data_IF_868886813642
#
_entry.id   IF_868886813642
#
_cell.length_a   1.000
_cell.length_b   1.000
_cell.length_c   1.000
_cell.angle_alpha   90.00
_cell.angle_beta   90.00
_cell.angle_gamma   90.00
#
_symmetry.space_group_name_H-M   'P 1'
#
loop_
_entity.id
_entity.type
_entity.pdbx_description
1 polymer ?
#
# COMPACT_ATOMS: atom_id res chain seq x y z
N UNK A 1 -28.60 7.82 20.12
CA UNK A 1 -27.91 7.08 19.26
C UNK A 1 -27.68 7.69 17.78
N UNK A 2 -26.53 8.18 17.31
CA UNK A 2 -25.81 8.83 15.94
C UNK A 2 -25.81 7.71 14.65
N UNK A 3 -27.23 7.54 13.44
CA UNK A 3 -26.78 6.79 12.73
C UNK A 3 -25.92 7.12 11.89
N UNK A 4 -25.27 6.34 11.87
CA UNK A 4 -24.30 6.64 10.40
C UNK A 4 -24.60 6.54 9.27
N UNK A 5 -23.98 7.43 8.56
CA UNK A 5 -24.95 7.64 7.06
C UNK A 5 -24.45 6.29 5.97
N UNK A 6 -23.66 5.73 6.22
CA UNK A 6 -23.12 4.52 5.20
C UNK A 6 -23.96 3.31 5.46
N UNK A 7 -24.30 2.53 4.30
CA UNK A 7 -24.80 1.44 4.33
C UNK A 7 -23.21 0.06 5.02
N UNK A 8 -23.23 0.37 6.05
CA UNK A 8 -21.96 -0.07 7.09
C UNK A 8 -21.69 -1.44 6.05
N UNK A 9 -22.64 -2.46 5.78
CA UNK A 9 -22.19 -3.73 5.54
C UNK A 9 -21.64 -4.30 4.11
N UNK A 10 -21.69 -2.84 3.61
CA UNK A 10 -20.56 -3.06 2.20
C UNK A 10 -19.12 -2.72 2.44
N UNK A 11 -18.53 -1.60 3.23
CA UNK A 11 -17.19 -1.66 3.96
C UNK A 11 -17.04 -2.18 4.84
N UNK A 12 -17.56 -2.39 5.91
CA UNK A 12 -17.57 -3.25 7.13
C UNK A 12 -17.57 -4.21 6.64
N UNK A 13 -16.73 -5.47 6.72
CA UNK A 13 -17.49 -6.64 6.85
C UNK A 13 -16.80 -7.42 8.75
N UNK A 14 -18.18 -7.32 9.38
CA UNK A 14 -17.99 -8.25 10.35
C UNK A 14 -16.92 -9.72 10.18
N UNK A 15 -16.77 -10.43 9.46
CA UNK A 15 -16.29 -11.29 9.27
C UNK A 15 -15.25 -11.14 9.21
N UNK A 16 -14.21 -10.01 8.99
CA UNK A 16 -12.91 -9.55 9.10
C UNK A 16 -12.48 -8.75 10.66
N UNK A 17 -13.51 -8.76 11.47
CA UNK A 17 -13.13 -8.63 12.60
C UNK A 17 -12.34 -9.42 13.45
N UNK A 18 -10.70 -8.62 14.09
CA UNK A 18 -9.65 -9.31 14.49
C UNK A 18 -10.05 -9.22 16.02
N UNK A 19 -9.99 -10.00 16.97
CA UNK A 19 -9.51 -10.32 18.37
C UNK A 19 -7.92 -9.69 18.56
N UNK A 20 -7.56 -8.92 18.89
CA UNK A 20 -6.32 -8.74 19.38
C UNK A 20 -5.61 -9.67 20.32
N UNK A 21 -5.21 -10.88 20.54
CA UNK A 21 -4.74 -11.52 21.90
C UNK A 21 -3.37 -11.61 21.70
N UNK A 22 -2.67 -12.40 22.34
CA UNK A 22 -1.46 -12.22 22.95
C UNK A 22 -0.36 -12.79 21.51
N UNK A 23 -0.98 -14.24 20.69
CA UNK A 23 -0.32 -14.32 19.54
C UNK A 23 -0.66 -13.74 18.38
N UNK A 24 -1.36 -12.57 18.31
CA UNK A 24 -2.03 -11.61 16.90
C UNK A 24 -1.03 -10.60 16.96
N UNK A 25 -0.39 -10.43 15.62
CA UNK A 25 0.09 -9.41 14.84
C UNK A 25 0.04 -9.21 13.94
N UNK A 26 -0.23 -7.50 14.32
CA UNK A 26 -0.85 -6.80 13.03
C UNK A 26 0.49 -6.09 12.24
N UNK A 27 0.61 -6.23 10.92
CA UNK A 27 1.47 -5.85 9.62
C UNK A 27 1.16 -5.25 8.79
N UNK A 28 1.96 -3.92 9.40
CA UNK A 28 1.09 -2.78 8.07
C UNK A 28 1.99 -2.95 6.71
N UNK A 29 1.20 -2.63 5.47
CA UNK A 29 2.34 -3.01 4.35
C UNK A 29 2.21 -1.31 3.87
N UNK A 30 3.54 -0.86 3.88
CA UNK A 30 3.56 0.58 3.99
C UNK A 30 3.54 1.09 2.60
N UNK A 31 2.68 1.08 1.40
CA UNK A 31 2.72 1.43 0.36
C UNK A 31 3.19 2.80 0.08
N UNK A 32 4.55 3.15 -1.02
CA UNK A 32 4.56 4.51 -1.45
C UNK A 32 3.50 5.49 -1.49
N UNK A 33 3.48 6.71 -0.53
CA UNK A 33 2.79 7.72 -1.09
C UNK A 33 1.31 7.81 -1.08
N UNK A 34 0.67 6.91 0.07
CA UNK A 34 -0.68 6.45 0.33
C UNK A 34 -0.65 7.32 1.73
N UNK A 35 0.03 8.19 2.23
CA UNK A 35 -0.17 8.60 3.65
C UNK A 35 0.86 7.53 5.15
N UNK A 36 0.84 6.46 4.47
CA UNK A 36 1.22 5.66 5.21
C UNK A 36 2.01 5.88 6.73
N UNK A 37 2.97 6.54 6.69
CA UNK A 37 3.56 7.97 7.55
C UNK A 37 2.77 8.51 8.64
N UNK A 38 1.68 9.46 8.19
CA UNK A 38 0.75 9.95 9.27
C UNK A 38 0.17 8.62 9.84
N UNK A 39 0.04 7.69 9.37
CA UNK A 39 -1.16 6.45 9.81
C UNK A 39 -0.93 5.44 10.93
N UNK A 40 0.84 5.37 10.54
CA UNK A 40 1.18 4.09 11.32
C UNK A 40 2.19 5.10 12.01
N UNK A 41 2.19 6.35 12.26
CA UNK A 41 2.45 7.45 13.64
C UNK A 41 1.50 7.41 14.89
N UNK A 42 0.59 7.50 14.03
CA UNK A 42 -1.40 7.45 15.08
C UNK A 42 -1.08 5.69 15.47
N UNK A 43 -0.94 4.96 14.93
CA UNK A 43 -0.60 3.40 14.95
C UNK A 43 -0.10 3.15 16.42
N UNK A 44 1.06 3.82 16.07
CA UNK A 44 2.34 3.30 17.18
C UNK A 44 2.64 4.41 17.99
N UNK A 45 3.01 5.58 17.92
CA UNK A 45 2.96 6.52 18.91
C UNK A 45 2.26 7.07 19.75
N UNK A 46 1.32 7.79 18.75
CA UNK A 46 -0.32 8.50 19.24
C UNK A 46 -0.82 6.89 20.25
N UNK A 47 -1.31 5.88 19.42
CA UNK A 47 -1.47 4.35 19.99
C UNK A 47 -2.74 4.37 20.11
N UNK A 48 -3.53 3.64 21.20
CA UNK A 48 -4.46 3.44 21.55
C UNK A 48 -4.97 3.58 22.55
N UNK A 49 -6.55 3.45 23.33
CA UNK A 49 -6.83 3.71 24.75
C UNK A 49 -6.45 2.38 24.86
N UNK A 50 -5.24 2.20 26.07
CA UNK A 50 -5.13 0.80 27.22
C UNK A 50 -4.44 -0.51 26.28
N UNK A 51 -3.42 0.37 24.99
CA UNK A 51 -2.35 -0.65 24.03
C UNK A 51 -1.51 0.55 23.55
N UNK A 52 -0.43 1.05 24.08
CA UNK A 52 0.52 1.88 23.51
C UNK A 52 1.73 1.27 23.44
N UNK A 53 2.04 1.93 22.45
CA UNK A 53 4.10 1.32 22.66
C UNK A 53 4.92 2.42 23.09
N UNK A 54 6.49 2.12 23.88
CA UNK A 54 7.21 2.55 24.18
C UNK A 54 8.12 3.36 23.72
N UNK A 55 7.84 4.36 23.45
CA UNK A 55 8.50 5.36 22.43
C UNK A 55 9.90 6.57 23.27
N UNK A 56 10.81 5.79 23.44
CA UNK A 56 11.64 6.74 23.61
C UNK A 56 11.95 8.41 22.96
N UNK A 57 12.72 9.39 23.99
CA UNK A 57 12.90 10.78 23.17
C UNK A 57 13.63 10.25 21.95
N UNK A 58 13.18 11.30 20.92
CA UNK A 58 14.12 11.43 19.73
C UNK A 58 14.47 9.88 19.10
N UNK A 59 13.78 9.04 19.03
CA UNK A 59 13.81 7.55 18.50
C UNK A 59 12.91 7.33 17.80
N UNK A 60 13.05 7.27 16.48
CA UNK A 60 12.29 6.64 14.85
C UNK A 60 11.60 5.96 15.22
N UNK A 61 11.70 4.70 16.37
CA UNK A 61 11.32 3.36 16.35
C UNK A 61 10.16 3.16 17.70
N UNK A 62 9.56 3.16 18.21
CA UNK A 62 9.04 2.33 19.99
C UNK A 62 8.95 1.13 19.68
N UNK A 63 9.01 0.34 20.86
CA UNK A 63 8.61 -0.85 21.06
C UNK A 63 7.48 -1.07 21.65
N UNK A 64 6.78 -1.99 20.62
CA UNK A 64 5.13 -2.62 20.47
C UNK A 64 4.85 -3.53 21.12
N UNK A 65 5.38 -3.68 22.60
CA UNK A 65 5.12 -4.93 23.42
C UNK A 65 3.76 -5.29 23.92
N UNK A 66 3.10 -6.87 23.68
CA UNK A 66 2.21 -7.18 24.39
C UNK A 66 2.25 -7.96 25.85
N UNK A 67 1.34 -8.07 26.68
CA UNK A 67 1.65 -8.37 28.17
C UNK A 67 2.89 -9.86 27.89
N UNK A 68 2.83 -10.91 27.30
CA UNK A 68 4.05 -11.94 27.30
C UNK A 68 5.34 -11.34 26.61
N UNK A 69 5.35 -9.74 26.31
CA UNK A 69 6.95 -9.52 25.90
C UNK A 69 6.96 -9.40 24.18
N UNK A 70 6.06 -9.83 23.66
CA UNK A 70 5.88 -10.04 22.24
C UNK A 70 5.30 -9.25 21.73
N UNK A 71 6.16 -8.78 20.19
CA UNK A 71 5.80 -7.71 19.34
C UNK A 71 4.07 -8.41 18.79
N UNK A 72 3.33 -6.93 19.19
CA UNK A 72 2.23 -7.43 18.45
C UNK A 72 1.79 -6.17 17.34
N UNK A 73 2.55 -5.27 16.88
CA UNK A 73 2.60 -5.03 15.54
C UNK A 73 4.10 -4.37 14.96
N UNK A 74 3.91 -4.89 13.82
CA UNK A 74 4.94 -4.44 12.79
C UNK A 74 4.65 -3.68 11.62
N UNK A 75 5.80 -2.59 12.12
CA UNK A 75 5.03 -1.45 11.13
C UNK A 75 7.42 -0.30 10.86
N UNK A 76 7.15 0.15 10.31
CA UNK A 76 7.98 0.83 10.10
C UNK A 76 8.37 1.70 11.17
N UNK A 77 7.59 2.24 11.96
CA UNK A 77 7.59 2.85 13.32
C UNK A 77 7.45 1.61 14.34
N UNK A 78 7.42 0.88 14.69
CA UNK A 78 7.49 -0.17 15.29
C UNK A 78 9.17 -1.36 15.26
N UNK A 79 9.04 -1.88 14.19
CA UNK A 79 10.22 -3.19 13.94
C UNK A 79 11.25 -2.24 13.04
N UNK A 80 10.80 -1.59 12.47
CA UNK A 80 11.19 -0.76 11.44
C UNK A 80 11.35 -1.59 9.97
N UNK A 81 12.67 -1.01 8.74
CA UNK A 81 12.33 -1.76 7.31
C UNK A 81 13.24 -3.70 7.84
N UNK A 82 12.81 -3.99 8.44
CA UNK A 82 13.45 -5.26 9.48
C UNK A 82 12.94 -6.40 7.86
N UNK A 83 12.17 -6.45 7.18
CA UNK A 83 11.39 -7.36 6.20
C UNK A 83 12.17 -6.85 4.50
N UNK A 84 12.71 -5.09 4.68
CA UNK A 84 13.03 -4.49 3.31
C UNK A 84 12.48 -3.20 3.40
N UNK A 85 12.76 -1.90 2.85
CA UNK A 85 12.59 -0.95 2.38
C UNK A 85 11.19 -0.49 1.96
N UNK A 86 10.13 -0.80 2.29
CA UNK A 86 8.40 -0.62 1.71
C UNK A 86 8.45 -1.79 1.16
N UNK A 87 8.48 -3.07 2.05
CA UNK A 87 8.13 -4.37 2.02
C UNK A 87 7.12 -4.67 1.66
N UNK A 88 6.78 -5.23 0.15
CA UNK A 88 5.35 -5.54 -0.26
C UNK A 88 4.54 -6.60 0.77
N UNK A 89 3.54 -6.94 0.05
CA UNK A 89 3.05 -8.42 0.76
C UNK A 89 3.83 -9.65 0.38
N UNK A 90 4.38 -9.87 -0.50
CA UNK A 90 5.15 -11.03 -0.85
C UNK A 90 6.41 -10.91 -0.22
N UNK A 91 7.55 -9.79 0.20
CA UNK A 91 8.41 -9.81 1.12
C UNK A 91 8.06 -10.03 2.38
N UNK A 92 6.80 -9.53 3.19
CA UNK A 92 6.66 -9.73 4.24
C UNK A 92 6.03 -11.00 4.76
N UNK A 93 5.74 -12.04 3.40
CA UNK A 93 4.97 -13.07 4.17
C UNK A 93 5.95 -13.95 4.08
N UNK A 94 7.08 -14.26 3.39
CA UNK A 94 8.44 -14.76 3.54
C UNK A 94 9.28 -14.10 4.53
N UNK A 95 9.01 -13.31 5.14
CA UNK A 95 10.18 -12.60 6.14
C UNK A 95 9.42 -12.00 7.33
N UNK A 96 8.69 -11.86 7.75
CA UNK A 96 8.36 -11.69 9.23
C UNK A 96 8.43 -12.31 10.30
N UNK A 97 8.06 -13.81 10.47
CA UNK A 97 8.00 -14.43 11.04
C UNK A 97 9.47 -14.77 11.82
N UNK A 98 10.19 -14.85 10.39
CA UNK A 98 11.83 -15.09 10.99
C UNK A 98 12.61 -14.11 11.89
N UNK A 99 11.87 -12.87 11.24
CA UNK A 99 12.11 -11.50 12.04
C UNK A 99 11.69 -11.17 13.43
N UNK A 100 10.34 -11.58 13.71
CA UNK A 100 9.42 -11.50 14.74
C UNK A 100 10.22 -12.42 15.93
N UNK A 101 10.79 -13.75 15.43
CA UNK A 101 11.36 -14.91 16.36
C UNK A 101 12.62 -14.21 16.89
N UNK A 102 13.40 -13.55 15.81
CA UNK A 102 14.63 -12.90 16.19
C UNK A 102 14.50 -11.88 17.53
N UNK A 103 13.39 -10.75 17.11
CA UNK A 103 13.06 -9.87 17.78
C UNK A 103 12.94 -9.79 19.35
N UNK A 104 12.11 -10.70 19.68
CA UNK A 104 10.83 -11.49 20.30
C UNK A 104 11.90 -12.07 21.44
N UNK A 105 12.74 -13.21 20.69
CA UNK A 105 13.57 -14.13 21.22
C UNK A 105 12.62 -15.69 21.09
N UNK A 106 11.62 -15.87 21.25
CA UNK A 106 10.25 -16.89 21.09
C UNK A 106 9.96 -16.69 19.72
N UNK A 107 9.96 -18.52 20.20
CA UNK A 107 9.10 -19.25 18.79
C UNK A 107 7.79 -19.76 18.45
N UNK A 108 7.25 -18.31 19.42
CA UNK A 108 5.79 -18.69 19.19
C UNK A 108 4.92 -19.00 18.03
N UNK A 109 3.25 -19.58 18.52
CA UNK A 109 2.63 -19.38 17.07
C UNK A 109 2.10 -18.24 16.55
N UNK A 110 2.43 -17.61 16.15
CA UNK A 110 1.72 -16.09 15.73
C UNK A 110 0.31 -16.20 14.56
N UNK A 111 -0.44 -15.28 14.66
CA UNK A 111 -1.08 -14.81 13.56
C UNK A 111 -1.20 -13.58 13.06
N UNK A 112 -0.68 -13.54 11.73
CA UNK A 112 -0.57 -12.00 11.01
C UNK A 112 -1.36 -11.59 10.19
N UNK A 113 -1.98 -10.69 10.49
CA UNK A 113 -3.30 -10.27 9.93
C UNK A 113 -2.33 -8.84 9.63
N UNK A 114 -2.91 -8.44 8.23
CA UNK A 114 -1.65 -7.65 7.18
C UNK A 114 -2.71 -6.16 7.61
N UNK A 115 -2.31 -4.90 7.51
CA UNK A 115 -3.08 -3.70 6.84
C UNK A 115 -2.65 -2.92 5.83
N UNK A 116 -3.37 -2.02 5.16
CA UNK A 116 -2.49 -0.76 4.58
C UNK A 116 -3.17 0.20 3.94
N UNK A 117 -3.09 1.20 3.65
CA UNK A 117 -3.10 2.19 2.99
C UNK A 117 -3.57 2.31 1.63
N UNK A 118 -4.79 2.62 0.93
CA UNK A 118 -4.76 2.95 -0.42
C UNK A 118 -4.93 4.48 -0.72
N UNK A 119 -4.92 4.99 -2.16
CA UNK A 119 -4.65 6.28 -2.39
C UNK A 119 -5.10 6.40 -3.95
N UNK A 120 -6.16 7.15 -4.63
CA UNK A 120 -6.40 7.54 -5.89
C UNK A 120 -4.82 7.59 -6.95
N UNK A 121 -5.29 6.52 -7.75
CA UNK A 121 -3.71 6.15 -8.35
C UNK A 121 -2.86 7.54 -8.88
N UNK A 122 -3.68 8.37 -9.43
CA UNK A 122 -3.13 9.74 -10.01
C UNK A 122 -2.51 10.43 -9.24
N UNK A 123 -3.18 10.94 -7.86
CA UNK A 123 -2.95 11.47 -6.89
C UNK A 123 -1.71 11.24 -6.10
N UNK A 124 -1.75 9.66 -6.39
CA UNK A 124 -0.18 8.71 -5.72
C UNK A 124 0.70 8.79 -6.94
N UNK A 125 0.48 8.53 -7.74
CA UNK A 125 1.61 8.49 -9.00
C UNK A 125 2.21 9.97 -8.84
N UNK A 126 1.33 11.19 -9.23
CA UNK A 126 1.72 12.70 -9.10
C UNK A 126 2.35 12.84 -7.35
N UNK A 127 2.29 12.82 -6.56
CA UNK A 127 3.20 12.73 -5.16
C UNK A 127 4.22 11.76 -5.34
N UNK A 128 4.06 10.45 -5.94
CA UNK A 128 5.74 9.42 -6.12
C UNK A 128 6.31 10.59 -7.07
N UNK A 129 6.05 11.20 -8.09
CA UNK A 129 6.89 11.84 -9.03
C UNK A 129 7.75 12.82 -7.95
N UNK A 130 6.64 13.92 -7.65
CA UNK A 130 6.97 15.16 -7.05
C UNK A 130 8.18 14.90 -5.89
N UNK A 131 8.71 13.16 -5.28
CA UNK A 131 9.11 13.02 -4.28
C UNK A 131 10.21 12.68 -4.87
N UNK A 132 10.07 11.85 -6.11
CA UNK A 132 11.38 11.56 -6.72
C UNK A 132 12.37 12.82 -7.30
N UNK A 133 11.09 13.79 -7.81
CA UNK A 133 12.10 15.09 -8.18
C UNK A 133 12.59 15.77 -6.89
N UNK A 134 12.77 15.23 -5.70
CA UNK A 134 13.34 15.67 -4.31
C UNK A 134 14.66 14.54 -4.83
N UNK A 135 15.16 13.99 -5.03
CA UNK A 135 15.59 12.88 -4.31
C UNK A 135 15.73 11.39 -3.88
N UNK A 136 13.83 11.18 -3.92
CA UNK A 136 13.88 10.07 -3.64
C UNK A 136 13.73 9.04 -4.19
N UNK A 137 14.51 8.26 -4.12
CA UNK A 137 14.60 7.00 -5.01
C UNK A 137 14.54 5.37 -4.41
N UNK A 138 14.07 5.38 -3.52
CA UNK A 138 14.06 3.85 -2.54
C UNK A 138 14.69 2.73 -2.73
N UNK A 139 15.95 2.75 -3.45
CA UNK A 139 16.73 1.93 -4.11
C UNK A 139 17.03 0.83 -2.83
N UNK A 140 17.09 1.11 -1.64
CA UNK A 140 17.13 0.50 -0.65
C UNK A 140 16.32 -1.29 -0.58
N UNK A 141 15.02 -0.80 -1.31
CA UNK A 141 14.13 -1.74 -1.44
C UNK A 141 15.06 -3.51 -2.19
N UNK A 142 14.46 -4.26 -1.49
CA UNK A 142 14.86 -5.61 -2.07
C UNK A 142 13.99 -6.31 -3.33
N UNK A 143 13.11 -6.19 -3.28
CA UNK A 143 12.03 -6.71 -4.15
C UNK A 143 12.35 -8.05 -4.30
N UNK A 144 12.70 -8.84 -3.13
CA UNK A 144 12.57 -10.16 -3.09
C UNK A 144 11.20 -11.14 -3.46
N UNK A 145 11.97 -12.20 -3.59
CA UNK A 145 10.51 -13.37 -3.98
C UNK A 145 11.00 -14.34 -4.17
N UNK A 146 10.07 -15.48 -3.80
CA UNK A 146 10.29 -16.87 -3.84
C UNK A 146 11.64 -17.58 -2.86
N UNK A 147 12.06 -16.59 -2.34
CA UNK A 147 13.52 -16.87 -1.46
C UNK A 147 14.62 -16.21 -2.06
N UNK A 148 14.94 -15.20 -3.35
CA UNK A 148 15.69 -15.10 -4.01
C UNK A 148 15.60 -13.41 -3.53
N UNK A 149 16.71 -12.61 -3.25
CA UNK A 149 16.77 -11.49 -3.93
C UNK A 149 16.78 -11.52 -4.86
N UNK A 150 16.04 -10.51 -6.05
CA UNK A 150 16.52 -9.88 -7.11
C UNK A 150 17.66 -8.96 -6.78
N UNK A 151 18.99 -9.85 -7.18
CA UNK A 151 20.02 -9.02 -8.11
C UNK A 151 18.77 -8.73 -9.46
N UNK A 152 18.78 -6.96 -9.41
CA UNK A 152 18.28 -6.49 -10.15
C UNK A 152 18.38 -7.62 -11.77
N UNK A 153 18.00 -7.86 -11.92
CA UNK A 153 18.28 -9.43 -13.65
C UNK A 153 18.87 -8.25 -14.26
N UNK A 154 19.39 -8.80 -15.16
CA UNK A 154 19.89 -8.19 -16.14
C UNK A 154 18.54 -7.37 -17.35
N UNK A 155 17.99 -7.68 -16.82
CA UNK A 155 16.67 -7.29 -17.46
C UNK A 155 15.38 -5.87 -16.90
N UNK A 156 16.33 -6.05 -15.49
CA UNK A 156 15.52 -4.73 -15.04
C UNK A 156 16.69 -3.57 -15.06
N UNK A 157 15.87 -2.52 -15.79
CA UNK A 157 16.87 -1.52 -16.13
C UNK A 157 16.11 -0.10 -15.21
N UNK A 158 16.66 0.58 -14.00
CA UNK A 158 16.30 1.22 -13.87
C UNK A 158 15.91 2.51 -14.69
N UNK A 159 15.03 4.08 -14.76
CA UNK A 159 14.73 4.77 -15.29
C UNK A 159 16.03 5.70 -14.95
N UNK A 160 16.51 5.90 -16.59
CA UNK A 160 17.24 6.85 -16.67
C UNK A 160 17.71 7.89 -15.59
N UNK A 161 16.46 9.03 -15.23
CA UNK A 161 16.98 9.59 -14.11
C UNK A 161 17.36 9.67 -12.60
N UNK A 162 17.38 8.17 -12.34
CA UNK A 162 17.90 7.51 -11.35
C UNK A 162 19.66 7.42 -11.71
N UNK A 163 20.44 7.85 -10.73
CA UNK A 163 21.78 7.99 -10.89
C UNK A 163 21.99 6.24 -10.48
N UNK A 164 22.88 5.79 -11.12
CA UNK A 164 23.62 4.26 -11.16
C UNK A 164 24.92 4.10 -10.83
N UNK A 165 25.89 3.00 -10.08
CA UNK A 165 26.94 3.34 -10.08
C UNK A 165 27.38 1.62 -10.52
N UNK A 166 28.72 1.24 -10.49
CA UNK A 166 28.81 0.29 -10.54
C UNK A 166 29.01 -0.62 -9.36
N UNK A 167 28.34 -2.39 -9.98
CA UNK A 167 28.82 -3.13 -8.47
C UNK A 167 30.28 -3.73 -8.43
N UNK A 168 30.82 -2.99 -6.99
CA UNK A 168 32.16 -3.77 -6.67
C UNK A 168 32.28 -5.32 -7.65
N UNK A 169 33.32 -6.21 -7.75
CA UNK A 169 33.78 -7.23 -8.26
C UNK A 169 32.40 -7.74 -9.57
N UNK A 170 31.96 -7.13 -10.13
CA UNK A 170 30.63 -7.29 -10.94
C UNK A 170 31.70 -7.83 -12.38
N UNK A 171 31.60 -8.91 -12.77
CA UNK A 171 32.34 -9.31 -14.25
C UNK A 171 31.25 -8.84 -14.80
N UNK A 172 30.11 -8.55 -14.79
CA UNK A 172 29.12 -8.16 -16.19
C UNK A 172 28.34 -7.20 -15.75
N UNK A 173 28.27 -5.80 -16.14
CA UNK A 173 27.94 -4.64 -16.55
C UNK A 173 26.55 -4.46 -15.56
N UNK A 174 26.63 -4.92 -14.46
CA UNK A 174 25.51 -4.50 -12.89
C UNK A 174 25.52 -3.19 -12.48
N UNK A 175 24.86 -2.96 -12.20
CA UNK A 175 24.64 -1.18 -11.56
C UNK A 175 23.62 -1.48 -10.75
N UNK A 176 24.11 -0.51 -9.36
CA UNK A 176 22.99 -0.43 -8.61
C UNK A 176 22.77 1.19 -8.31
N UNK A 177 21.28 1.29 -8.24
CA UNK A 177 20.77 2.82 -7.90
C UNK A 177 21.27 3.10 -6.63
N UNK A 178 22.33 4.19 -6.98
CA UNK A 178 22.78 4.74 -5.36
C UNK A 178 22.14 5.94 -4.65
N UNK A 179 21.65 5.55 -3.76
CA UNK A 179 20.92 6.95 -2.96
C UNK A 179 21.40 7.91 -2.60
N UNK A 180 23.04 7.81 -3.09
CA UNK A 180 24.37 8.62 -2.62
C UNK A 180 23.65 9.86 -2.93
N UNK A 181 23.39 10.63 -2.11
CA UNK A 181 23.26 12.34 -1.98
C UNK A 181 24.45 12.20 -2.80
N UNK A 182 24.34 13.12 -4.12
CA UNK A 182 25.51 14.04 -4.37
C UNK A 182 25.72 15.15 -2.84
N UNK A 183 26.57 14.71 -2.09
CA UNK A 183 27.21 15.43 -1.39
C UNK A 183 28.91 16.08 -2.07
N UNK A 184 28.00 17.09 -2.87
CA UNK A 184 28.91 18.40 -3.02
C UNK A 184 29.00 18.83 -1.86
N UNK A 185 30.11 19.11 -1.07
CA UNK A 185 30.52 19.61 0.25
C UNK A 185 29.50 20.98 0.42
N UNK A 186 28.99 21.38 -1.03
CA UNK A 186 28.18 22.96 -0.77
C UNK A 186 26.91 22.32 -0.25
N UNK A 187 26.34 23.03 1.09
CA UNK A 187 24.79 22.84 1.82
C UNK A 187 24.11 23.41 0.78
N UNK A 188 24.18 24.36 -0.19
CA UNK A 188 23.66 24.83 -1.13
C UNK A 188 23.19 24.00 -2.46
N UNK A 189 23.17 22.64 -2.70
CA UNK A 189 23.03 21.97 -3.80
C UNK A 189 22.16 21.40 -3.43
N UNK A 190 20.37 21.52 -3.73
CA UNK A 190 19.27 20.79 -3.34
C UNK A 190 19.35 19.17 -3.60
N UNK A 191 19.37 18.29 -3.06
CA UNK A 191 19.09 16.66 -3.73
C UNK A 191 18.15 16.61 -5.01
N UNK A 192 18.11 17.43 -5.94
CA UNK A 192 16.78 17.49 -6.88
C UNK A 192 17.56 16.71 -8.06
N UNK A 193 16.25 15.44 -8.17
CA UNK A 193 16.57 14.67 -9.49
C UNK A 193 15.68 15.80 -10.56
N UNK A 194 16.64 16.31 -11.63
CA UNK A 194 15.99 17.21 -12.66
C UNK A 194 14.90 16.20 -13.82
N UNK A 195 13.90 15.31 -12.67
CA UNK A 195 12.92 14.35 -13.96
C UNK A 195 11.69 15.85 -13.89
N UNK A 196 11.22 15.30 -15.42
CA UNK A 196 10.11 16.32 -15.81
C UNK A 196 8.87 15.36 -15.91
N UNK A 197 7.88 15.80 -15.86
CA UNK A 197 6.90 14.50 -15.57
C UNK A 197 6.70 13.81 -16.84
N UNK A 198 6.39 14.25 -17.87
CA UNK A 198 7.05 13.60 -19.04
C UNK A 198 7.93 12.39 -18.95
N UNK A 199 9.04 12.67 -18.28
CA UNK A 199 10.24 11.88 -17.99
C UNK A 199 9.67 10.51 -17.54
N UNK A 200 9.06 10.79 -16.47
CA UNK A 200 8.53 10.32 -15.59
C UNK A 200 7.81 9.00 -15.81
N UNK A 201 6.82 9.69 -16.73
CA UNK A 201 5.75 8.74 -17.61
C UNK A 201 6.45 7.87 -18.47
N UNK A 202 7.61 8.43 -19.12
CA UNK A 202 7.52 7.50 -20.47
C UNK A 202 8.70 6.22 -19.79
N UNK A 203 9.09 6.19 -18.73
CA UNK A 203 10.19 5.08 -18.74
C UNK A 203 8.87 3.72 -18.10
N UNK A 204 8.87 3.14 -18.89
CA UNK A 204 8.69 1.54 -18.79
C UNK A 204 8.72 0.66 -17.67
N UNK A 205 9.88 0.87 -17.28
CA UNK A 205 10.15 0.04 -15.93
C UNK A 205 10.02 0.81 -14.68
N UNK A 206 9.21 1.85 -14.93
CA UNK A 206 9.09 3.12 -13.72
C UNK A 206 8.39 1.96 -12.40
N UNK A 207 8.37 1.81 -11.15
CA UNK A 207 7.91 0.71 -10.36
C UNK A 207 6.95 1.78 -9.57
N UNK A 208 6.67 2.84 -10.24
CA UNK A 208 5.28 3.90 -9.33
C UNK A 208 4.40 3.89 -10.60
N UNK A 209 4.54 3.32 -11.46
CA UNK A 209 3.26 2.35 -12.29
C UNK A 209 2.89 1.19 -11.46
N UNK A 210 1.36 1.20 -11.34
CA UNK A 210 0.50 -0.19 -10.81
C UNK A 210 1.07 -0.71 -9.25
N UNK A 211 1.99 0.79 -8.72
CA UNK A 211 2.41 0.27 -7.44
C UNK A 211 1.58 -0.37 -6.65
N UNK A 212 0.31 -0.04 -6.36
CA UNK A 212 -0.49 -0.26 -5.14
C UNK A 212 -0.71 -1.72 -5.73
N UNK A 213 -1.44 -2.03 -6.72
CA UNK A 213 -1.69 -3.93 -7.39
C UNK A 213 -0.34 -4.55 -7.02
N UNK A 214 0.88 -4.44 -7.57
CA UNK A 214 2.32 -4.99 -7.47
C UNK A 214 2.60 -5.02 -5.95
N UNK A 215 2.85 -4.27 -4.88
CA UNK A 215 2.39 -4.39 -3.81
C UNK A 215 1.89 -4.98 -3.29
N UNK A 216 0.59 -5.71 -3.45
CA UNK A 216 -0.76 -6.37 -2.65
C UNK A 216 -0.84 -7.63 -3.33
N UNK A 217 -0.11 -7.95 -4.43
CA UNK A 217 -0.11 -9.07 -5.08
C UNK A 217 0.71 -10.08 -4.20
N UNK A 218 0.26 -11.42 -4.43
CA UNK A 218 1.59 -12.22 -4.20
C UNK A 218 2.32 -12.77 -5.41
N UNK A 219 3.25 -11.81 -5.56
CA UNK A 219 4.27 -12.12 -6.66
C UNK A 219 4.85 -13.91 -7.25
N UNK A 220 4.68 -14.49 -6.27
CA UNK A 220 5.49 -15.89 -6.16
C UNK A 220 4.63 -16.78 -7.19
N UNK A 221 3.22 -16.60 -6.87
CA UNK A 221 2.05 -17.81 -7.81
C UNK A 221 2.44 -17.14 -9.51
N UNK A 222 2.71 -15.94 -9.85
CA UNK A 222 3.21 -15.04 -11.02
C UNK A 222 4.54 -14.77 -11.74
N UNK A 223 4.81 -15.73 -11.30
CA UNK A 223 6.48 -16.25 -11.92
C UNK A 223 7.45 -14.75 -11.41
N UNK A 224 7.14 -14.31 -9.95
CA UNK A 224 7.96 -13.01 -9.14
C UNK A 224 8.18 -11.85 -10.80
N UNK A 225 9.35 -11.23 -10.17
CA UNK A 225 8.89 -10.05 -11.46
C UNK A 225 9.70 -10.32 -12.60
N UNK A 226 9.18 -11.76 -13.24
CA UNK A 226 9.27 -12.15 -15.09
C UNK A 226 8.55 -11.52 -15.66
N UNK A 227 7.32 -10.68 -15.43
CA UNK A 227 6.20 -9.98 -16.60
C UNK A 227 6.27 -8.43 -15.79
N UNK A 228 7.95 -7.89 -15.43
CA UNK A 228 7.78 -6.62 -14.56
C UNK A 228 7.10 -5.12 -15.68
N UNK A 229 7.58 -5.65 -17.06
CA UNK A 229 7.58 -4.61 -17.46
C UNK A 229 6.14 -4.36 -17.95
N UNK A 230 5.87 -5.62 -18.45
CA UNK A 230 3.68 -5.71 -18.83
C UNK A 230 3.00 -5.13 -17.43
N UNK A 231 3.56 -5.16 -16.70
CA UNK A 231 2.99 -4.73 -14.96
C UNK A 231 3.26 -3.28 -14.93
N UNK A 232 4.14 -2.59 -15.52
CA UNK A 232 4.29 -1.49 -15.78
C UNK A 232 3.59 -0.16 -16.62
N UNK A 233 3.88 -1.11 -17.89
CA UNK A 233 2.94 -0.71 -18.81
C UNK A 233 1.99 -0.40 -18.71
N UNK A 234 1.21 0.88 -19.44
CA UNK A 234 0.10 1.44 -19.47
C UNK A 234 -0.55 0.95 -20.36
N UNK A 235 -1.77 0.83 -20.16
CA UNK A 235 -2.83 0.14 -21.16
C UNK A 235 -3.17 1.33 -21.88
N UNK A 236 -3.91 0.71 -23.31
CA UNK A 236 -4.57 2.23 -23.98
C UNK A 236 -6.22 2.35 -23.50
N UNK A 237 -6.61 3.43 -23.73
CA UNK A 237 -8.00 3.10 -23.81
C UNK A 237 -8.72 2.16 -24.77
N UNK A 238 -9.31 1.68 -24.48
CA UNK A 238 -10.12 0.48 -25.11
C UNK A 238 -9.57 -0.71 -25.71
N UNK A 239 -8.63 -0.95 -24.82
CA UNK A 239 -7.48 -2.37 -24.65
C UNK A 239 -7.85 -2.97 -23.62
N UNK A 240 -7.39 -4.36 -23.76
CA UNK A 240 -7.70 -5.85 -22.81
C UNK A 240 -6.32 -5.26 -21.96
N UNK A 241 -6.21 -5.43 -20.77
CA UNK A 241 -5.47 -5.75 -19.97
C UNK A 241 -4.94 -7.31 -20.47
N UNK A 242 -3.32 -7.57 -20.69
CA UNK A 242 -2.85 -8.48 -20.88
C UNK A 242 -3.27 -9.46 -19.98
N UNK A 243 -2.51 -10.77 -19.60
CA UNK A 243 -2.80 -11.95 -19.19
C UNK A 243 -1.73 -11.65 -17.54
N UNK A 244 -0.77 -11.10 -18.02
CA UNK A 244 0.25 -10.76 -17.04
C UNK A 244 -0.33 -9.27 -15.95
N UNK A 245 -0.97 -8.61 -16.71
CA UNK A 245 -1.67 -7.07 -16.09
C UNK A 245 -2.65 -7.58 -15.37
N UNK A 246 -3.75 -9.04 -15.78
CA UNK A 246 -4.99 -9.28 -15.47
C UNK A 246 -4.41 -10.08 -14.32
N UNK A 247 -3.70 -10.86 -14.29
CA UNK A 247 -3.24 -12.14 -12.44
C UNK A 247 -2.56 -11.40 -12.12
N UNK A 248 -2.10 -10.21 -12.36
CA UNK A 248 -1.65 -9.34 -11.03
C UNK A 248 -2.78 -8.65 -10.26
N UNK A 249 -3.40 -7.94 -11.40
CA UNK A 249 -4.82 -7.19 -10.80
C UNK A 249 -5.58 -8.51 -9.60
N UNK A 250 -5.95 -9.71 -10.61
CA UNK A 250 -6.94 -11.08 -9.52
C UNK A 250 -6.20 -11.43 -8.12
N UNK A 251 -4.88 -11.46 -8.31
CA UNK A 251 -4.14 -11.41 -6.94
C UNK A 251 -4.29 -10.64 -5.91
N UNK A 252 -3.83 -9.34 -6.55
CA UNK A 252 -3.88 -7.97 -5.60
C UNK A 252 -5.42 -7.93 -5.10
N UNK A 253 -6.55 -7.72 -5.94
CA UNK A 253 -8.24 -8.22 -5.33
C UNK A 253 -8.29 -9.14 -4.19
N UNK A 254 -7.88 -10.20 -5.11
CA UNK A 254 -7.81 -11.26 -4.16
C UNK A 254 -7.41 -11.39 -2.38
N UNK A 255 -6.08 -10.82 -2.46
CA UNK A 255 -5.60 -10.16 -1.15
C UNK A 255 -6.73 -9.22 -0.49
N UNK A 256 -6.92 -8.22 -0.84
CA UNK A 256 -7.69 -7.37 -0.31
C UNK A 256 -8.76 -7.73 0.12
N UNK A 257 -9.56 -8.90 -0.85
CA UNK A 257 -10.94 -9.20 -0.42
C UNK A 257 -11.08 -10.78 0.60
N UNK A 258 -10.27 -11.32 0.45
CA UNK A 258 -10.64 -12.79 0.72
C UNK A 258 -9.33 -12.87 2.44
N UNK A 259 -10.22 -12.32 3.55
CA UNK A 259 -9.66 -12.01 4.66
C UNK A 259 -9.15 -13.54 5.27
N UNK A 260 -10.29 -14.44 5.12
CA UNK A 260 -9.85 -16.23 5.39
C UNK A 260 -9.21 -16.93 4.72
N UNK A 261 -8.69 -16.39 3.57
CA UNK A 261 -7.51 -17.19 2.96
C UNK A 261 -6.40 -17.95 3.84
N UNK A 262 -6.58 -18.93 4.25
CA UNK A 262 -5.47 -19.45 4.66
C UNK A 262 -4.48 -19.96 4.08
N UNK A 263 -3.23 -18.55 3.72
CA UNK A 263 -2.10 -19.13 3.37
C UNK A 263 -1.59 -20.01 3.23
N UNK A 264 -1.96 -21.33 4.32
CA UNK A 264 -1.47 -22.63 4.23
C UNK A 264 -2.08 -23.66 3.31
N UNK A 265 -3.34 -23.74 2.77
CA UNK A 265 -3.27 -24.36 1.74
C UNK A 265 -3.40 -24.31 0.49
N UNK A 266 -2.03 -22.76 -0.07
CA UNK A 266 -1.26 -22.71 -0.92
C UNK A 266 -0.07 -22.81 -1.15
N UNK A 267 0.70 -22.98 0.15
CA UNK A 267 1.88 -23.47 0.73
C UNK A 267 2.03 -24.27 2.05
N UNK A 268 2.76 -25.39 1.39
CA UNK A 268 3.20 -26.23 2.55
C UNK A 268 4.41 -25.69 3.11
N UNK A 269 4.53 -24.82 4.44
CA UNK A 269 5.43 -24.02 4.90
C UNK A 269 6.17 -25.31 6.08
N UNK A 270 6.87 -25.92 5.61
CA UNK A 270 7.70 -27.16 6.77
C UNK A 270 7.49 -27.01 8.23
N UNK A 271 7.31 -26.12 8.51
CA UNK A 271 7.22 -25.43 10.47
C UNK A 271 5.52 -25.54 10.36
N UNK A 272 4.45 -25.63 11.39
CA UNK A 272 3.14 -25.08 11.66
C UNK A 272 3.25 -24.34 12.08
N UNK A 273 4.28 -23.12 12.14
CA UNK A 273 4.25 -22.02 13.39
C UNK A 273 4.21 -20.68 13.06
N UNK A 274 3.22 -20.15 11.70
CA UNK A 274 2.54 -19.19 11.53
C UNK A 274 1.67 -19.01 10.96
N UNK A 275 0.73 -18.43 10.95
CA UNK A 275 -0.53 -18.21 10.39
C UNK A 275 -1.09 -17.07 9.78
N UNK A 276 -0.98 -17.16 8.49
CA UNK A 276 -0.95 -15.85 7.54
C UNK A 276 -2.58 -15.49 7.25
N UNK A 277 -2.93 -14.43 7.06
CA UNK A 277 -4.39 -13.86 6.82
C UNK A 277 -4.13 -13.53 5.92
N UNK A 278 -5.48 -13.02 5.11
CA UNK A 278 -5.85 -11.43 3.68
C UNK A 278 -5.14 -10.32 4.88
N UNK A 279 -5.54 -9.54 3.78
CA UNK A 279 -5.29 -8.24 4.39
C UNK A 279 -6.55 -7.82 4.93
N UNK A 280 -6.48 -7.92 6.07
CA UNK A 280 -7.57 -7.33 7.12
C UNK A 280 -8.44 -6.01 7.35
N UNK A 281 -7.74 -5.50 6.71
CA UNK A 281 -8.56 -3.86 6.46
C UNK A 281 -7.19 -3.15 5.57
N UNK A 282 -7.99 -2.40 4.99
CA UNK A 282 -7.54 -1.20 4.07
C UNK A 282 -8.15 -0.20 4.13
N UNK A 283 -7.72 1.47 4.60
CA UNK A 283 -7.74 2.41 4.25
C UNK A 283 -7.80 3.33 3.10
N UNK A 284 -8.69 3.95 3.04
CA UNK A 284 -8.90 5.04 2.05
C UNK A 284 -7.84 6.30 2.39
N UNK A 285 -6.43 7.21 2.18
CA UNK A 285 -6.36 8.54 2.53
C UNK A 285 -7.19 9.35 2.48
N UNK A 286 -8.46 9.44 0.95
CA UNK A 286 -8.60 10.33 0.88
C UNK A 286 -9.88 11.08 2.15
N UNK A 287 -9.99 9.65 2.84
CA UNK A 287 -11.05 9.18 3.87
C UNK A 287 -10.85 8.98 5.38
N UNK A 288 -9.69 9.84 5.89
CA UNK A 288 -8.76 9.57 6.86
C UNK A 288 -9.41 9.04 7.87
N UNK A 289 -10.54 9.64 8.53
CA UNK A 289 -11.61 9.88 9.67
C UNK A 289 -12.45 8.36 9.68
N UNK A 290 -13.07 8.31 7.94
CA UNK A 290 -13.63 7.21 8.08
C UNK A 290 -13.15 5.70 8.06
N UNK A 291 -11.62 5.93 7.88
CA UNK A 291 -10.87 4.82 7.38
C UNK A 291 -10.11 4.34 9.00
N UNK A 292 -9.91 5.81 9.90
CA UNK A 292 -9.50 5.55 11.37
C UNK A 292 -11.12 4.68 12.09
N UNK A 293 -11.60 5.10 11.98
CA UNK A 293 -12.99 4.56 12.02
C UNK A 293 -12.85 2.61 12.07
N UNK A 294 -13.14 2.57 11.00
CA UNK A 294 -13.34 1.41 10.01
C UNK A 294 -12.26 0.06 11.16
N UNK A 295 -10.80 1.11 10.82
CA UNK A 295 -9.81 -0.04 11.32
C UNK A 295 -10.52 -0.04 13.20
N UNK A 296 -10.80 0.61 13.88
CA UNK A 296 -11.02 0.52 15.12
C UNK A 296 -12.16 -0.59 15.29
N UNK A 297 -13.07 -0.35 14.43
CA UNK A 297 -13.90 -1.82 14.44
C UNK A 297 -13.45 -2.78 13.81
N UNK A 298 -12.69 -3.15 12.95
CA UNK A 298 -11.86 -3.90 12.58
C UNK A 298 -11.21 -5.03 13.56
N UNK A 299 -10.05 -4.53 14.32
CA UNK A 299 -9.43 -4.71 15.62
C UNK A 299 -9.74 -4.13 16.84
N UNK A 300 -10.84 -4.26 17.07
CA UNK A 300 -11.26 -3.77 18.52
C UNK A 300 -10.72 -2.63 19.25
N UNK A 301 -10.15 -1.73 18.50
CA UNK A 301 -9.37 -0.92 19.54
C UNK A 301 -9.51 0.60 19.46
N UNK A 302 -9.56 1.27 20.23
CA UNK A 302 -9.83 2.71 20.21
C UNK A 302 -8.77 3.70 20.03
N UNK A 303 -8.37 4.36 19.07
CA UNK A 303 -6.94 5.27 19.26
C UNK A 303 -7.35 6.65 20.00
N UNK A 304 -5.87 6.76 20.54
CA UNK A 304 -6.53 7.69 21.59
C UNK A 304 -6.66 9.39 20.62
N UNK A 305 -6.30 9.68 19.70
CA UNK A 305 -6.38 10.78 19.22
C UNK A 305 -7.17 10.27 17.70
N UNK A 306 -7.66 11.63 17.04
CA UNK A 306 -8.75 11.54 15.75
C UNK A 306 -7.65 11.70 14.97
N UNK A 307 -7.83 11.38 13.72
CA UNK A 307 -7.22 11.79 12.38
C UNK A 307 -8.06 13.09 11.89
N UNK A 308 -8.56 13.51 12.22
CA UNK A 308 -9.46 14.79 12.08
C UNK A 308 -8.76 16.07 11.77
N UNK A 309 -7.71 15.93 12.37
CA UNK A 309 -6.46 17.47 12.41
C UNK A 309 -5.99 17.11 11.02
N UNK A 310 -6.24 16.61 10.06
CA UNK A 310 -5.86 16.48 8.45
C UNK A 310 -6.77 16.41 7.23
N UNK A 311 -8.16 16.67 7.67
CA UNK A 311 -9.16 17.38 6.80
C UNK A 311 -8.63 18.97 6.26
N UNK A 312 -8.35 18.88 4.75
CA UNK A 312 -7.30 20.07 4.71
C UNK A 312 -8.65 21.40 5.45
N UNK A 313 -8.17 22.05 6.45
CA UNK A 313 -8.91 23.29 6.59
C UNK A 313 -9.12 23.98 5.58
N UNK A 314 -10.25 24.34 5.24
CA UNK A 314 -10.41 24.70 3.49
C UNK A 314 -9.88 24.36 2.39
N UNK A 315 -10.84 23.73 1.81
CA UNK A 315 -10.69 23.97 0.00
C UNK A 315 -11.01 25.66 0.34
N UNK A 316 -10.00 26.71 -0.82
CA UNK A 316 -10.52 27.24 -1.67
C UNK A 316 -12.46 27.46 -1.67
N UNK A 317 -13.36 28.15 -1.29
CA UNK A 317 -14.84 28.62 -1.26
C UNK A 317 -14.86 29.44 -2.59
N UNK A 318 -13.76 29.12 -3.82
CA UNK A 318 -13.91 30.02 -4.85
C UNK A 318 -13.69 29.11 -6.06
N UNK A 319 -14.50 29.05 -6.69
CA UNK A 319 -14.81 28.00 -7.62
C UNK A 319 -15.05 27.10 -7.75
N UNK A 320 -16.53 27.01 -7.63
CA UNK A 320 -17.35 25.59 -8.29
C UNK A 320 -17.47 25.42 -9.40
N UNK A 321 -16.27 25.23 -10.15
CA UNK A 321 -16.28 24.38 -11.10
C UNK A 321 -16.19 22.61 -11.30
N UNK A 322 -17.50 22.61 -11.40
CA UNK A 322 -17.97 21.05 -10.61
C UNK A 322 -16.93 20.12 -10.82
N UNK A 323 -16.55 19.13 -9.88
CA UNK A 323 -16.00 17.52 -10.40
C UNK A 323 -17.03 16.99 -11.69
N UNK A 324 -18.16 17.60 -11.16
CA UNK A 324 -19.27 16.84 -12.23
C UNK A 324 -18.66 17.38 -13.39
N UNK A 325 -18.17 18.82 -14.08
CA UNK A 325 -17.95 18.92 -15.42
C UNK A 325 -16.60 18.50 -15.96
N UNK A 326 -15.49 18.05 -14.90
CA UNK A 326 -15.03 17.16 -15.36
C UNK A 326 -15.13 15.62 -15.50
N UNK A 327 -15.99 15.29 -15.14
CA UNK A 327 -16.78 13.88 -14.53
C UNK A 327 -17.78 13.68 -15.89
N UNK A 328 -18.44 14.26 -16.54
CA UNK A 328 -19.77 14.52 -17.02
C UNK A 328 -19.12 14.32 -18.62
N UNK A 329 -17.87 15.13 -18.83
CA UNK A 329 -17.31 15.23 -20.16
C UNK A 329 -16.21 13.47 -20.66
N UNK A 330 -16.34 12.90 -19.54
CA UNK A 330 -16.20 11.40 -20.02
C UNK A 330 -17.33 10.31 -20.31
N UNK A 331 -18.64 10.55 -20.15
CA UNK A 331 -19.27 9.67 -19.69
C UNK A 331 -20.50 9.63 -20.39
N UNK A 332 -20.63 10.67 -21.03
CA UNK A 332 -21.62 11.23 -22.36
C UNK A 332 -20.95 11.10 -24.06
N UNK A 333 -20.06 9.52 -24.60
CA UNK A 333 -19.95 9.61 -25.73
C UNK A 333 -19.75 7.72 -26.09
N UNK A 334 -21.22 7.40 -25.78
CA UNK A 334 -21.65 6.46 -26.64
C UNK A 334 -22.86 6.12 -25.59
N UNK A 335 -23.97 6.27 -26.01
CA UNK A 335 -25.20 5.01 -26.13
C UNK A 335 -26.08 6.19 -26.88
N UNK A 336 -26.36 5.83 -28.05
CA UNK A 336 -27.57 6.27 -28.82
C UNK A 336 -27.40 5.12 -30.22
N UNK A 337 -28.00 3.89 -29.61
CA UNK A 337 -27.96 2.90 -30.72
C UNK A 337 -28.11 1.54 -30.57
N UNK A 338 -28.80 0.74 -30.12
CA UNK A 338 -29.50 -0.51 -30.21
C UNK A 338 -29.72 -0.99 -28.61
N UNK A 339 -30.87 -1.43 -28.10
CA UNK A 339 -31.00 -2.48 -27.11
C UNK A 339 -30.94 -3.43 -27.88
N UNK A 340 -30.65 -5.12 -27.00
CA UNK A 340 -31.10 -6.24 -27.00
C UNK A 340 -29.45 -6.53 -27.07
N UNK A 341 -29.44 -8.01 -25.91
CA UNK A 341 -28.44 -9.03 -26.08
C UNK A 341 -27.22 -8.79 -25.12
N UNK A 342 -27.11 -7.71 -23.93
CA UNK A 342 -26.09 -8.49 -23.12
C UNK A 342 -25.89 -8.45 -21.84
N UNK A 343 -27.11 -8.99 -21.43
CA UNK A 343 -27.55 -9.17 -19.44
C UNK A 343 -26.79 -9.48 -18.65
N UNK A 344 -26.02 -10.48 -19.00
CA UNK A 344 -25.19 -11.25 -18.57
C UNK A 344 -24.01 -11.31 -18.06
N UNK A 345 -22.73 -10.21 -18.81
CA UNK A 345 -21.40 -10.22 -18.27
C UNK A 345 -21.18 -9.12 -17.73
N UNK A 346 -21.93 -8.03 -17.13
CA UNK A 346 -21.51 -6.80 -16.31
C UNK A 346 -21.69 -7.05 -15.21
N UNK A 347 -21.07 -8.01 -14.05
CA UNK A 347 -21.51 -8.06 -12.74
C UNK A 347 -20.17 -7.83 -11.82
N UNK A 348 -19.01 -7.43 -12.22
CA UNK A 348 -17.66 -7.22 -11.45
C UNK A 348 -17.13 -5.61 -11.61
N UNK A 349 -17.66 -4.99 -11.54
CA UNK A 349 -16.90 -3.37 -12.10
C UNK A 349 -18.08 -2.45 -11.23
N UNK A 350 -18.84 -2.77 -9.85
CA UNK A 350 -19.95 -2.19 -9.43
C UNK A 350 -19.60 -1.92 -7.61
N UNK A 351 -18.70 -2.33 -7.13
CA UNK A 351 -18.65 -2.06 -5.79
C UNK A 351 -18.34 -0.68 -5.51
N UNK A 352 -16.78 -0.79 -5.89
CA UNK A 352 -15.95 0.12 -5.40
C UNK A 352 -16.50 1.62 -5.65
N UNK A 353 -17.03 1.66 -6.66
CA UNK A 353 -16.93 3.11 -8.26
C UNK A 353 -18.02 3.64 -7.45
N UNK A 354 -19.61 2.48 -6.18
CA UNK A 354 -20.78 2.72 -5.98
C UNK A 354 -20.54 3.47 -4.43
N UNK A 355 -19.22 2.63 -3.62
CA UNK A 355 -18.89 3.55 -2.28
C UNK A 355 -18.50 4.78 -2.91
N UNK A 356 -17.20 4.78 -3.48
CA UNK A 356 -17.06 6.23 -4.03
C UNK A 356 -18.02 7.52 -4.39
N UNK A 357 -18.72 6.97 -5.30
CA UNK A 357 -19.56 8.18 -5.66
C UNK A 357 -20.80 8.20 -4.41
N UNK A 358 -21.27 7.00 -3.80
CA UNK A 358 -22.13 7.16 -2.55
C UNK A 358 -21.38 8.14 -1.23
N UNK A 359 -20.34 7.99 -0.89
CA UNK A 359 -19.23 9.13 -0.49
C UNK A 359 -19.46 10.30 -0.60
N UNK A 360 -18.95 10.95 -1.96
CA UNK A 360 -19.15 11.98 -2.36
C UNK A 360 -20.26 12.67 -2.28
N UNK A 361 -21.65 12.06 -2.19
CA UNK A 361 -22.63 12.75 -2.78
C UNK A 361 -23.39 13.11 -1.20
N UNK A 362 -22.98 12.09 0.26
CA UNK A 362 -23.58 12.80 1.30
C UNK A 362 -22.38 14.08 2.11
N UNK A 363 -21.35 14.29 1.85
CA UNK A 363 -20.40 14.68 2.42
C UNK A 363 -21.27 16.52 2.23
N UNK A 364 -21.41 16.36 1.02
CA UNK A 364 -22.71 18.08 0.82
C UNK A 364 -23.59 18.02 2.30
N UNK A 365 -24.25 17.43 2.82
CA UNK A 365 -25.07 17.06 3.78
C UNK A 365 -24.42 17.54 5.19
N UNK A 366 -23.50 17.17 5.17
CA UNK A 366 -22.34 17.17 6.76
C UNK A 366 -21.65 18.47 6.79
N UNK A 367 -21.50 19.42 5.70
CA UNK A 367 -20.98 20.54 5.99
C UNK A 367 -21.76 21.62 6.03
N UNK A 368 -23.21 21.55 6.08
CA UNK A 368 -24.47 22.44 6.38
C UNK A 368 -24.46 21.93 7.84
#
# INVERSE_FOLDING_TARGET
MVDFPFNLPMIYNESKNIIILNNTVLAFIHIQKTGGSLYEDRLVRSGFINKTCLCAHGTRRCSCRNSSGNTWIFSRFSTGWSCGLHADFTELIECIDHKLTKIDGTHDQRQYYFITLLREPTSRYLSEWLHVRRGATWSGARLSCSGQRISIPRTYQPCSFFPVSPLPNSKTGEYAITSRHFLSKDRNVSSRLNVTLLDFLSCEMNLAANRQTRMLADLRLLGCYTNLKSWCSPVPEGMVLSNAQSSLLHSAIENLDNFKFHLHTRYPIRKKRAQYFGIAFFGLMEFPVLSQYLLQQTIGLTFKHHLSEFTPKSFPKSKKTSLWSMLKARFLLNNNGMFGSLRSQIHHQTHVDRIIHQISAKEHDMIQ
#
